data_IF_250829257466
#
_entry.id   IF_250829257466
#
_cell.length_a   1.000
_cell.length_b   1.000
_cell.length_c   1.000
_cell.angle_alpha   90.00
_cell.angle_beta   90.00
_cell.angle_gamma   90.00
#
_symmetry.space_group_name_H-M   'P 1'
#
loop_
_entity.id
_entity.type
_entity.pdbx_description
1 polymer ?
#
# COMPACT_ATOMS: atom_id res chain seq x y z
N UNK A 1 47.73 -34.87 -30.10
CA UNK A 1 46.92 -35.71 -29.41
C UNK A 1 47.39 -36.60 -28.07
N UNK A 2 48.41 -37.05 -27.83
CA UNK A 2 49.17 -38.03 -26.31
C UNK A 2 49.45 -36.66 -25.30
N UNK A 3 49.90 -35.73 -25.75
CA UNK A 3 50.38 -34.76 -24.94
C UNK A 3 49.31 -33.81 -23.98
N UNK A 4 47.86 -34.03 -25.01
CA UNK A 4 46.54 -33.45 -24.27
C UNK A 4 45.75 -34.37 -23.48
N UNK A 5 46.31 -35.92 -23.36
CA UNK A 5 45.58 -36.48 -22.77
C UNK A 5 46.56 -36.66 -20.99
N UNK A 6 47.77 -36.38 -21.78
CA UNK A 6 48.53 -36.04 -20.05
C UNK A 6 48.42 -35.13 -19.34
N UNK A 7 47.95 -33.87 -20.02
CA UNK A 7 48.02 -33.06 -19.63
C UNK A 7 46.53 -32.41 -18.85
N UNK A 8 45.57 -33.33 -19.60
CA UNK A 8 43.60 -33.53 -18.89
C UNK A 8 43.93 -34.80 -17.44
N UNK A 9 44.68 -35.57 -17.42
CA UNK A 9 44.94 -36.39 -16.98
C UNK A 9 45.62 -35.71 -15.14
N UNK A 10 46.68 -34.81 -15.58
CA UNK A 10 47.42 -34.04 -14.60
C UNK A 10 46.59 -32.99 -13.92
N UNK A 11 45.44 -32.31 -14.53
CA UNK A 11 44.57 -31.41 -13.98
C UNK A 11 43.63 -32.32 -13.45
N UNK A 12 42.77 -33.35 -13.87
CA UNK A 12 41.79 -34.15 -13.32
C UNK A 12 42.87 -34.48 -11.61
N UNK A 13 43.51 -35.45 -11.81
CA UNK A 13 44.18 -35.74 -10.22
C UNK A 13 44.59 -34.47 -9.55
N UNK A 14 45.14 -33.30 -9.82
CA UNK A 14 45.31 -32.25 -9.43
C UNK A 14 43.81 -31.95 -8.41
N UNK A 15 42.60 -31.53 -9.59
CA UNK A 15 41.70 -31.27 -8.72
C UNK A 15 40.89 -32.28 -7.92
N UNK A 16 40.74 -33.43 -7.78
CA UNK A 16 40.44 -34.35 -6.90
C UNK A 16 41.08 -34.56 -5.60
N UNK A 17 42.87 -34.25 -5.74
CA UNK A 17 43.16 -34.02 -4.54
C UNK A 17 43.07 -32.67 -3.69
N UNK A 18 43.01 -31.42 -4.48
CA UNK A 18 42.51 -30.30 -4.21
C UNK A 18 41.08 -30.22 -3.39
N UNK A 19 40.19 -30.71 -4.39
CA UNK A 19 38.74 -31.27 -3.36
C UNK A 19 38.54 -31.79 -2.35
N UNK A 20 39.47 -33.10 -2.41
CA UNK A 20 39.86 -33.95 -0.86
C UNK A 20 40.45 -33.12 0.04
N UNK A 21 41.54 -32.38 0.00
CA UNK A 21 41.75 -31.49 0.92
C UNK A 21 40.96 -30.38 1.61
N UNK A 22 39.97 -29.92 0.32
CA UNK A 22 39.14 -28.78 0.68
C UNK A 22 37.77 -29.60 2.04
N UNK A 23 37.77 -30.78 1.32
CA UNK A 23 36.74 -31.79 2.60
C UNK A 23 37.32 -32.04 3.53
N UNK A 24 38.82 -32.39 3.40
CA UNK A 24 39.16 -32.86 5.00
C UNK A 24 39.51 -31.22 5.78
N UNK A 25 39.98 -30.67 5.08
CA UNK A 25 39.63 -29.43 5.44
C UNK A 25 38.17 -28.31 6.38
N UNK A 26 37.17 -28.59 5.57
CA UNK A 26 35.66 -28.55 6.29
C UNK A 26 35.70 -29.23 7.71
N UNK A 27 35.78 -31.08 7.02
CA UNK A 27 35.65 -31.54 8.30
C UNK A 27 36.27 -31.84 9.68
N UNK A 28 37.50 -31.30 9.35
CA UNK A 28 38.84 -30.67 10.82
C UNK A 28 38.53 -29.46 11.14
N UNK A 29 37.63 -28.75 10.33
CA UNK A 29 36.91 -27.64 11.37
C UNK A 29 35.90 -28.01 12.41
N UNK A 30 35.64 -27.33 13.68
CA UNK A 30 34.85 -27.35 14.51
C UNK A 30 33.71 -26.75 14.13
N UNK A 31 32.84 -27.15 14.10
CA UNK A 31 31.77 -26.79 13.42
C UNK A 31 31.15 -25.46 13.96
N UNK A 32 31.15 -24.40 13.79
CA UNK A 32 30.81 -23.31 14.76
C UNK A 32 29.24 -23.62 14.50
N UNK A 33 28.97 -23.45 15.75
CA UNK A 33 27.21 -23.44 16.24
C UNK A 33 26.33 -22.44 15.10
N UNK A 34 26.08 -23.62 14.04
CA UNK A 34 25.27 -22.54 12.87
C UNK A 34 23.98 -22.22 13.26
N UNK A 35 23.73 -22.47 14.43
CA UNK A 35 22.61 -22.18 15.15
C UNK A 35 22.60 -20.73 15.74
N UNK A 36 23.98 -20.28 16.27
CA UNK A 36 24.07 -18.90 17.01
C UNK A 36 24.70 -18.07 15.49
N UNK A 37 25.02 -18.21 14.31
CA UNK A 37 24.99 -17.55 12.97
C UNK A 37 24.22 -17.57 12.41
N UNK A 38 22.87 -18.28 12.79
CA UNK A 38 21.50 -18.26 11.94
C UNK A 38 20.63 -17.24 12.96
N UNK A 39 21.02 -17.39 14.07
CA UNK A 39 20.12 -16.62 15.36
C UNK A 39 20.85 -15.20 15.29
N UNK A 40 22.54 -15.25 15.01
CA UNK A 40 22.63 -13.96 14.79
C UNK A 40 22.33 -12.69 13.51
N UNK A 41 22.36 -13.64 12.31
CA UNK A 41 21.89 -12.54 11.43
C UNK A 41 20.18 -12.58 11.18
N UNK A 42 19.25 -13.69 11.87
CA UNK A 42 17.76 -13.43 12.08
C UNK A 42 17.55 -12.29 13.09
N UNK A 43 18.37 -11.57 14.34
CA UNK A 43 18.57 -10.64 14.65
C UNK A 43 19.28 -9.62 14.47
N UNK A 44 19.97 -9.82 13.60
CA UNK A 44 20.29 -8.57 12.78
C UNK A 44 19.28 -8.37 12.01
N UNK A 45 18.75 -8.94 11.21
CA UNK A 45 17.37 -8.57 9.97
C UNK A 45 16.23 -8.08 10.92
N UNK A 46 15.69 -8.45 12.14
CA UNK A 46 14.70 -7.93 12.58
C UNK A 46 15.25 -6.32 13.17
N UNK A 47 16.44 -6.22 13.49
CA UNK A 47 16.60 -4.22 13.72
C UNK A 47 16.70 -3.84 12.45
N UNK A 48 17.47 -3.95 11.59
CA UNK A 48 17.02 -3.96 10.40
C UNK A 48 15.40 -3.12 10.13
N UNK A 49 14.40 -4.56 10.35
CA UNK A 49 13.07 -4.38 9.72
C UNK A 49 12.54 -3.55 10.81
N UNK A 50 13.24 -3.60 12.08
CA UNK A 50 12.00 -2.13 13.49
C UNK A 50 12.64 -1.57 13.57
N UNK A 51 13.78 -1.05 12.80
CA UNK A 51 14.67 0.68 13.14
C UNK A 51 13.71 1.22 12.35
N UNK A 52 13.13 1.02 11.21
CA UNK A 52 12.14 2.60 10.60
C UNK A 52 10.93 2.84 11.25
N UNK A 53 9.96 1.81 11.42
CA UNK A 53 9.05 1.20 12.05
C UNK A 53 9.26 2.16 13.65
N UNK A 54 9.92 1.69 14.08
CA UNK A 54 10.49 2.49 15.47
C UNK A 54 10.47 4.22 15.49
N UNK A 55 10.86 4.15 14.48
CA UNK A 55 12.14 5.72 14.26
C UNK A 55 10.20 6.33 13.83
N UNK A 56 9.48 5.95 12.74
CA UNK A 56 8.54 6.69 12.14
C UNK A 56 7.23 6.97 13.35
N UNK A 57 7.27 5.95 14.30
CA UNK A 57 6.38 5.95 15.53
C UNK A 57 6.77 7.21 16.33
N UNK A 58 8.14 7.13 17.00
CA UNK A 58 8.83 8.39 17.58
C UNK A 58 8.54 9.71 16.98
N UNK A 59 8.58 9.60 15.86
CA UNK A 59 8.04 10.78 15.08
C UNK A 59 6.95 11.13 15.19
N UNK A 60 5.69 10.41 14.78
CA UNK A 60 4.66 10.53 15.46
C UNK A 60 4.06 11.03 16.77
N UNK A 61 4.76 10.56 17.25
CA UNK A 61 4.25 10.80 18.96
C UNK A 61 4.76 12.32 19.26
N UNK A 62 5.51 12.60 18.62
CA UNK A 62 6.72 13.82 18.95
C UNK A 62 5.86 14.96 18.16
N UNK A 63 4.98 14.39 16.90
CA UNK A 63 4.11 15.90 16.06
C UNK A 63 3.09 15.60 16.61
N UNK A 64 2.50 14.63 17.53
CA UNK A 64 1.17 14.76 18.18
C UNK A 64 1.29 15.47 19.60
N UNK A 65 2.25 15.24 20.21
CA UNK A 65 2.81 16.10 20.73
C UNK A 65 2.76 17.57 20.84
N UNK A 66 3.33 17.97 19.80
CA UNK A 66 3.89 19.46 19.68
C UNK A 66 2.30 19.94 18.96
N UNK A 67 1.46 18.97 18.21
CA UNK A 67 0.56 19.56 17.81
C UNK A 67 -0.98 19.95 19.13
N UNK A 68 -0.96 18.98 20.14
CA UNK A 68 -1.64 18.80 21.41
C UNK A 68 -1.04 20.06 21.98
N UNK A 69 0.06 20.48 22.35
CA UNK A 69 0.40 21.77 23.08
C UNK A 69 0.13 23.05 21.98
N UNK A 70 0.23 23.14 20.82
CA UNK A 70 -0.13 24.25 19.96
C UNK A 70 -1.81 24.59 19.96
N UNK A 71 -2.51 23.05 19.99
CA UNK A 71 -3.71 23.17 20.08
C UNK A 71 -4.67 24.16 21.55
N UNK A 72 -3.78 23.38 22.46
CA UNK A 72 -4.03 23.92 24.00
C UNK A 72 -3.36 25.10 24.11
N UNK A 73 -2.19 26.06 23.48
CA UNK A 73 -1.95 27.15 23.48
C UNK A 73 -3.34 28.31 22.91
N UNK A 74 -3.97 27.83 21.39
CA UNK A 74 -4.77 28.45 20.42
C UNK A 74 -6.25 28.21 21.56
N UNK A 75 -6.89 27.42 21.57
CA UNK A 75 -7.97 27.88 23.01
C UNK A 75 -7.32 28.35 24.08
N UNK A 76 -6.50 28.40 24.77
CA UNK A 76 -6.24 29.39 26.26
C UNK A 76 -6.15 30.96 25.53
N UNK A 77 -5.82 31.26 24.01
CA UNK A 77 -5.61 32.27 23.36
C UNK A 77 -7.41 32.94 22.88
N UNK A 78 -8.11 32.02 22.34
CA UNK A 78 -9.48 31.88 21.98
C UNK A 78 -10.25 31.04 22.62
N UNK A 79 -10.89 31.73 23.86
CA UNK A 79 -12.00 30.99 24.72
C UNK A 79 -13.13 30.63 24.06
N UNK A 80 -13.64 30.88 22.61
CA UNK A 80 -14.44 30.80 21.83
C UNK A 80 -14.08 29.13 20.60
N UNK A 81 -12.70 28.97 20.99
CA UNK A 81 -12.65 27.73 20.07
C UNK A 81 -13.04 26.23 21.36
N UNK A 82 -12.72 26.68 22.73
CA UNK A 82 -12.98 25.83 23.78
C UNK A 82 -14.47 25.42 23.69
N UNK A 83 -15.71 26.25 23.20
CA UNK A 83 -17.26 26.55 23.05
C UNK A 83 -17.67 25.99 21.95
N UNK A 84 -16.78 26.09 20.28
CA UNK A 84 -17.11 25.29 19.34
C UNK A 84 -16.64 24.36 19.50
N UNK A 85 -17.32 23.28 20.04
CA UNK A 85 -16.88 21.64 19.90
C UNK A 85 -16.50 21.28 18.67
N UNK A 86 -15.73 19.81 18.21
CA UNK A 86 -15.24 19.17 17.19
C UNK A 86 -16.32 19.02 15.98
N UNK A 87 -15.74 20.06 14.28
CA UNK A 87 -16.46 20.81 13.93
C UNK A 87 -17.19 18.92 13.44
N UNK A 88 -18.68 18.71 13.69
CA UNK A 88 -19.17 17.44 13.32
C UNK A 88 -19.70 18.20 11.64
N UNK A 89 -19.60 17.35 11.51
CA UNK A 89 -20.41 16.99 9.86
C UNK A 89 -21.58 16.67 10.07
N UNK A 90 -22.83 17.32 10.55
CA UNK A 90 -24.18 16.72 10.34
C UNK A 90 -24.53 16.41 8.90
N UNK A 91 -23.86 15.54 8.73
CA UNK A 91 -24.31 14.53 7.18
C UNK A 91 -25.77 13.58 7.41
N UNK A 92 -26.66 14.70 6.79
CA UNK A 92 -27.74 13.63 6.55
C UNK A 92 -27.84 12.40 5.22
N UNK A 93 -27.71 11.01 5.74
CA UNK A 93 -27.70 10.30 4.91
C UNK A 93 -28.98 10.26 4.24
N UNK A 94 -29.53 10.65 2.66
CA UNK A 94 -30.78 10.36 2.22
C UNK A 94 -30.56 9.45 1.78
N UNK A 95 -31.64 8.05 1.72
CA UNK A 95 -31.69 6.92 1.02
C UNK A 95 -32.41 7.40 -0.32
N UNK A 96 -32.14 7.90 -1.99
CA UNK A 96 -32.91 8.14 -2.75
C UNK A 96 -33.75 6.31 -3.59
N UNK A 97 -34.95 6.76 -3.43
CA UNK A 97 -36.21 5.77 -4.41
C UNK A 97 -35.46 5.03 -5.38
N UNK A 98 -34.84 5.59 -6.16
CA UNK A 98 -34.11 5.10 -7.32
C UNK A 98 -32.89 4.91 -7.44
N UNK A 99 -32.04 4.30 -8.13
CA UNK A 99 -30.80 4.50 -8.79
C UNK A 99 -30.40 5.86 -9.69
N UNK A 100 -29.36 6.29 -9.21
CA UNK A 100 -28.92 7.43 -10.52
C UNK A 100 -27.74 6.94 -11.48
N UNK A 101 -27.42 7.54 -12.52
CA UNK A 101 -26.41 7.07 -13.26
C UNK A 101 -25.63 8.16 -13.65
N UNK A 102 -24.37 7.86 -14.06
CA UNK A 102 -23.59 9.24 -14.38
C UNK A 102 -22.24 8.62 -15.30
N UNK A 103 -22.00 9.30 -16.22
CA UNK A 103 -20.66 8.84 -17.27
C UNK A 103 -19.56 9.41 -16.71
N UNK A 104 -18.46 9.03 -17.39
CA UNK A 104 -16.97 9.03 -16.77
C UNK A 104 -17.04 10.66 -18.04
N UNK A 105 -17.55 11.07 -18.50
CA UNK A 105 -16.90 12.13 -19.60
C UNK A 105 -16.81 13.66 -18.27
N UNK A 106 -15.98 14.54 -18.57
CA UNK A 106 -15.63 15.55 -17.90
C UNK A 106 -17.10 16.84 -17.81
N UNK A 107 -17.55 16.56 -18.62
CA UNK A 107 -19.06 17.39 -18.55
C UNK A 107 -19.88 16.94 -17.57
N UNK A 108 -19.87 15.29 -16.82
CA UNK A 108 -20.55 15.17 -15.81
C UNK A 108 -19.89 14.80 -14.68
N UNK A 109 -18.56 14.81 -14.78
CA UNK A 109 -17.81 14.43 -13.22
C UNK A 109 -16.48 15.20 -13.61
N UNK A 110 -15.93 15.41 -12.95
CA UNK A 110 -14.47 15.63 -12.19
C UNK A 110 -13.85 15.56 -11.04
N UNK A 111 -12.85 15.23 -11.32
CA UNK A 111 -11.90 14.78 -10.43
C UNK A 111 -11.08 15.61 -9.38
N UNK A 112 -10.99 15.83 -7.96
CA UNK A 112 -11.27 16.88 -7.16
C UNK A 112 -10.31 15.88 -5.88
N UNK A 113 -9.80 16.53 -5.39
CA UNK A 113 -8.50 16.08 -4.17
C UNK A 113 -8.68 16.59 -3.03
N UNK A 114 -9.18 16.08 -2.33
CA UNK A 114 -10.12 16.22 -0.87
C UNK A 114 -9.21 15.38 0.39
N UNK A 115 -8.08 16.06 1.37
CA UNK A 115 -7.37 15.46 2.47
C UNK A 115 -6.31 14.50 1.82
N UNK A 116 -5.71 15.14 0.43
CA UNK A 116 -4.81 14.01 -0.13
C UNK A 116 -5.42 12.91 -0.79
N UNK A 117 -6.46 12.48 -0.52
CA UNK A 117 -7.26 11.63 -1.66
C UNK A 117 -7.81 12.12 -3.03
N UNK A 118 -7.65 11.13 -4.01
CA UNK A 118 -8.46 11.67 -5.18
C UNK A 118 -9.44 11.32 -4.89
N UNK A 119 -10.53 11.89 -5.43
CA UNK A 119 -12.46 11.89 -5.48
C UNK A 119 -12.85 12.17 -6.51
N UNK A 120 -14.07 11.50 -7.05
CA UNK A 120 -14.65 11.94 -8.21
C UNK A 120 -16.07 12.87 -7.57
N UNK A 121 -15.93 13.76 -8.29
CA UNK A 121 -17.14 14.84 -7.98
C UNK A 121 -18.28 14.46 -9.53
N UNK A 122 -19.57 14.20 -8.73
CA UNK A 122 -20.69 14.19 -9.67
C UNK A 122 -21.10 15.34 -9.86
N UNK A 123 -20.53 16.62 -11.06
CA UNK A 123 -21.68 17.41 -11.37
C UNK A 123 -22.76 17.45 -11.91
N UNK A 124 -23.41 16.35 -13.12
CA UNK A 124 -24.72 16.08 -13.04
C UNK A 124 -24.89 15.10 -13.57
N UNK A 125 -25.94 14.88 -13.30
CA UNK A 125 -26.93 13.46 -13.46
C UNK A 125 -27.35 13.32 -14.45
N UNK A 126 -26.69 11.67 -15.52
CA UNK A 126 -26.93 11.34 -16.78
C UNK A 126 -28.36 11.41 -16.94
N UNK A 127 -28.35 10.11 -16.14
CA UNK A 127 -30.36 9.66 -15.78
C UNK A 127 -30.64 9.63 -14.14
N UNK A 128 -31.84 10.81 -14.59
CA UNK A 128 -32.11 10.70 -12.79
C UNK A 128 -33.41 9.96 -12.07
N UNK A 129 -33.72 8.88 -12.44
CA UNK A 129 -34.65 7.98 -12.20
C UNK A 129 -34.25 6.99 -13.23
N UNK A 130 -33.76 5.90 -12.99
CA UNK A 130 -33.39 4.66 -13.54
C UNK A 130 -33.84 3.16 -12.80
N UNK A 131 -35.01 2.20 -13.64
CA UNK A 131 -35.82 1.70 -12.95
C UNK A 131 -34.90 0.47 -12.77
N UNK A 132 -33.43 0.17 -12.99
CA UNK A 132 -32.86 -0.86 -12.35
C UNK A 132 -32.83 -1.34 -11.18
N UNK A 133 -33.42 -2.57 -10.84
CA UNK A 133 -33.53 -3.22 -9.72
C UNK A 133 -32.01 -4.21 -9.36
N UNK A 134 -31.94 -3.56 -7.76
CA UNK A 134 -30.86 -4.43 -7.34
C UNK A 134 -29.32 -4.13 -7.52
N UNK A 135 -29.39 -2.99 -7.83
CA UNK A 135 -27.98 -1.89 -8.45
C UNK A 135 -27.02 -2.23 -6.57
N UNK A 136 -26.03 -2.28 -6.45
CA UNK A 136 -25.02 -1.98 -5.24
C UNK A 136 -24.58 -0.44 -5.62
N UNK A 137 -24.51 0.06 -4.82
CA UNK A 137 -24.29 1.72 -4.95
C UNK A 137 -22.56 1.34 -5.49
N UNK A 138 -22.23 2.90 -6.41
CA UNK A 138 -20.87 3.23 -6.41
C UNK A 138 -21.12 1.94 -7.91
N UNK A 139 -21.60 1.07 -8.32
CA UNK A 139 -21.38 0.18 -9.64
C UNK A 139 -20.86 0.74 -10.69
N UNK A 140 -19.67 0.62 -11.19
CA UNK A 140 -19.71 0.67 -12.81
C UNK A 140 -19.93 0.31 -13.43
N UNK A 141 -20.04 0.24 -14.49
CA UNK A 141 -20.27 -0.37 -16.31
C UNK A 141 -21.26 -1.56 -15.71
N UNK A 142 -22.14 -1.17 -15.14
CA UNK A 142 -23.63 -2.50 -15.52
C UNK A 142 -24.01 -3.29 -15.92
N UNK A 143 -23.55 -4.18 -17.30
CA UNK A 143 -24.22 -4.76 -18.28
C UNK A 143 -25.62 -4.40 -18.28
N UNK A 144 -26.47 -4.46 -17.99
CA UNK A 144 -27.65 -3.74 -17.94
C UNK A 144 -27.64 -2.68 -18.63
N UNK A 145 -26.86 -1.77 -18.34
CA UNK A 145 -27.10 -0.22 -18.74
C UNK A 145 -26.69 -0.20 -20.97
N UNK A 146 -26.38 -1.23 -21.37
CA UNK A 146 -26.37 -1.51 -22.54
C UNK A 146 -27.56 -1.35 -23.47
N UNK A 147 -28.84 -1.96 -22.61
CA UNK A 147 -29.90 -2.04 -23.36
C UNK A 147 -30.68 -0.77 -22.80
N UNK A 148 -30.13 0.24 -21.99
CA UNK A 148 -31.32 1.61 -21.55
C UNK A 148 -31.62 2.57 -22.35
N UNK A 149 -33.01 2.42 -23.16
CA UNK A 149 -33.30 2.77 -24.10
C UNK A 149 -33.30 4.53 -23.39
N UNK A 150 -33.44 5.20 -22.21
CA UNK A 150 -33.52 6.41 -21.15
C UNK A 150 -31.68 6.72 -21.46
N UNK A 151 -31.06 6.17 -21.83
CA UNK A 151 -29.33 6.87 -21.90
C UNK A 151 -28.67 7.48 -23.27
N UNK A 152 -28.82 8.49 -23.49
CA UNK A 152 -28.36 9.57 -24.28
C UNK A 152 -27.21 9.97 -24.68
N UNK A 153 -26.52 8.74 -25.27
CA UNK A 153 -25.14 8.98 -25.62
C UNK A 153 -24.20 10.11 -26.26
N UNK A 154 -25.31 11.01 -26.91
CA UNK A 154 -25.57 12.90 -27.46
C UNK A 154 -25.19 13.62 -26.20
N UNK A 155 -25.41 13.25 -25.02
CA UNK A 155 -25.03 14.44 -24.00
C UNK A 155 -24.45 13.82 -22.87
N UNK A 156 -24.34 12.33 -23.13
CA UNK A 156 -23.06 11.68 -22.02
C UNK A 156 -24.16 10.60 -21.11
#
# INVERSE_FOLDING_TARGET
>A
SNDQTLSYRKSWEHTVKEYSNLIRHIVTRPLHAVSNTLSLNEAEQLIRKLTRPIAETAKLIQENLQLAKQHKENVLKNPKLASQGLPQHDVEIRHLDNPRTVCTNDKCCQTIIVNNETKIEYKSKCHEICYLKGVVQETINDPRMLDCEVINYETG
#
